data_IF_369962343714
#
_entry.id   IF_369962343714
#
_cell.length_a   1.000
_cell.length_b   1.000
_cell.length_c   1.000
_cell.angle_alpha   90.00
_cell.angle_beta   90.00
_cell.angle_gamma   90.00
#
_symmetry.space_group_name_H-M   'P 1'
#
loop_
_entity.id
_entity.type
_entity.pdbx_description
1 polymer ?
#
# COMPACT_ATOMS: atom_id res chain seq x y z
N UNK A 1 32.70 -82.93 54.28
CA UNK A 1 31.89 -81.52 54.15
C UNK A 1 32.24 -80.48 55.50
N UNK A 2 32.70 -79.55 54.77
CA UNK A 2 32.33 -78.62 56.10
C UNK A 2 31.45 -77.34 55.64
N UNK A 3 30.56 -77.40 56.28
CA UNK A 3 29.55 -76.37 56.68
C UNK A 3 30.09 -75.53 57.15
N UNK A 4 29.93 -74.38 56.46
CA UNK A 4 30.02 -72.75 57.33
C UNK A 4 28.94 -72.51 57.84
N UNK A 5 29.58 -72.77 59.19
CA UNK A 5 29.48 -72.48 60.82
C UNK A 5 29.07 -70.82 60.51
N UNK A 6 27.79 -69.89 60.75
CA UNK A 6 28.02 -68.62 60.83
C UNK A 6 28.57 -67.80 62.03
N UNK A 7 29.11 -68.44 62.18
CA UNK A 7 30.17 -68.26 63.73
C UNK A 7 31.40 -68.29 63.33
N UNK A 8 32.05 -68.63 61.75
CA UNK A 8 33.59 -68.22 62.13
C UNK A 8 33.89 -66.85 61.63
N UNK A 9 34.44 -66.47 62.39
CA UNK A 9 34.46 -64.69 62.47
C UNK A 9 35.60 -64.17 61.17
N UNK A 10 36.29 -65.50 60.79
CA UNK A 10 37.45 -65.10 59.08
C UNK A 10 36.20 -65.21 58.12
N UNK A 11 35.47 -66.46 57.68
CA UNK A 11 34.82 -67.31 56.67
C UNK A 11 33.00 -66.63 56.76
N UNK A 12 32.76 -67.17 58.23
CA UNK A 12 31.32 -67.22 57.92
C UNK A 12 30.44 -66.25 59.02
N UNK A 13 30.98 -65.31 59.67
CA UNK A 13 30.23 -64.15 60.47
C UNK A 13 30.11 -63.26 59.69
N UNK A 14 29.04 -61.81 60.06
CA UNK A 14 28.76 -60.79 59.29
C UNK A 14 29.96 -59.88 58.21
N UNK A 15 31.00 -60.24 58.97
CA UNK A 15 32.11 -59.00 58.18
C UNK A 15 33.05 -60.14 57.67
N UNK A 16 32.88 -61.85 57.55
CA UNK A 16 33.49 -62.76 57.18
C UNK A 16 33.53 -62.61 55.82
N UNK A 17 34.58 -63.66 55.15
CA UNK A 17 35.20 -63.27 53.13
C UNK A 17 34.32 -63.55 52.74
N UNK A 18 33.29 -64.63 52.80
CA UNK A 18 32.12 -65.24 52.05
C UNK A 18 31.31 -64.15 52.60
N UNK A 19 30.91 -63.79 53.00
CA UNK A 19 29.42 -62.75 53.24
C UNK A 19 29.85 -61.19 52.56
N UNK A 20 31.24 -60.74 52.24
CA UNK A 20 31.91 -59.45 51.88
C UNK A 20 31.07 -59.16 50.45
N UNK A 21 31.13 -59.83 49.26
CA UNK A 21 30.58 -59.56 48.03
C UNK A 21 29.29 -59.44 48.04
N UNK A 22 28.29 -60.34 48.64
CA UNK A 22 26.84 -60.48 48.92
C UNK A 22 26.36 -59.16 49.61
N UNK A 23 27.12 -58.40 50.15
CA UNK A 23 27.80 -57.15 51.07
C UNK A 23 27.56 -55.97 49.92
N UNK A 24 28.76 -56.28 49.21
CA UNK A 24 29.07 -55.07 48.28
C UNK A 24 27.84 -54.88 47.14
N UNK A 25 27.28 -56.26 46.61
CA UNK A 25 26.07 -56.21 45.53
C UNK A 25 25.14 -55.91 46.06
N UNK A 26 24.38 -55.65 47.50
CA UNK A 26 23.25 -54.77 47.97
C UNK A 26 23.35 -53.52 48.05
N UNK A 27 24.79 -53.39 48.33
CA UNK A 27 25.13 -51.81 48.42
C UNK A 27 24.88 -51.40 46.71
N UNK A 28 26.02 -51.97 46.15
CA UNK A 28 25.83 -51.90 44.50
C UNK A 28 23.84 -51.39 44.21
N UNK A 29 23.42 -52.60 44.43
CA UNK A 29 21.88 -52.57 43.96
C UNK A 29 21.02 -51.30 44.33
N UNK A 30 21.25 -51.19 45.50
CA UNK A 30 20.76 -49.87 46.12
C UNK A 30 21.15 -48.77 45.87
N UNK A 31 22.69 -48.52 45.86
CA UNK A 31 22.98 -47.51 44.56
C UNK A 31 22.16 -47.40 43.25
N UNK A 32 22.41 -48.18 42.56
CA UNK A 32 21.57 -48.30 41.52
C UNK A 32 20.12 -48.04 41.27
N UNK A 33 19.44 -49.09 42.05
CA UNK A 33 17.98 -48.48 42.06
C UNK A 33 17.71 -47.32 42.55
N UNK A 34 18.17 -46.47 43.77
CA UNK A 34 18.44 -45.00 43.64
C UNK A 34 18.62 -43.97 42.15
N UNK A 35 19.59 -44.37 41.88
CA UNK A 35 20.16 -43.55 40.56
C UNK A 35 19.25 -43.79 39.33
N UNK A 36 18.87 -44.56 39.24
CA UNK A 36 17.36 -44.69 38.23
C UNK A 36 15.83 -44.44 38.91
N UNK A 37 16.06 -44.21 40.18
CA UNK A 37 14.47 -43.54 40.79
C UNK A 37 14.83 -42.08 40.19
N UNK A 38 15.88 -41.19 40.77
CA UNK A 38 16.43 -39.94 39.90
C UNK A 38 16.10 -39.76 38.81
N UNK A 39 16.34 -40.33 38.19
CA UNK A 39 16.31 -40.38 36.85
C UNK A 39 14.99 -40.26 36.20
N UNK A 40 14.23 -41.41 36.75
CA UNK A 40 12.92 -41.04 36.37
C UNK A 40 12.05 -40.20 36.58
N UNK A 41 12.57 -39.85 37.81
CA UNK A 41 11.55 -38.72 38.96
C UNK A 41 12.23 -37.55 38.34
N UNK A 42 13.73 -37.16 37.68
CA UNK A 42 14.19 -36.01 36.75
C UNK A 42 13.29 -35.99 35.32
N UNK A 43 13.00 -37.32 34.59
CA UNK A 43 12.02 -37.48 33.40
C UNK A 43 10.90 -37.43 33.64
N UNK A 44 10.10 -37.53 34.51
CA UNK A 44 8.83 -37.21 35.03
C UNK A 44 8.84 -35.71 35.01
N UNK A 45 9.69 -34.73 35.73
CA UNK A 45 9.96 -33.53 36.03
C UNK A 45 9.45 -32.93 34.62
N UNK A 46 10.87 -33.32 33.60
CA UNK A 46 10.91 -32.83 32.43
C UNK A 46 9.88 -33.06 31.39
N UNK A 47 9.25 -33.55 31.38
CA UNK A 47 7.91 -34.06 30.30
C UNK A 47 6.80 -33.27 31.20
N UNK A 48 6.15 -32.74 32.08
CA UNK A 48 5.49 -31.94 32.57
C UNK A 48 5.87 -30.27 32.42
N UNK A 49 7.23 -30.43 32.23
CA UNK A 49 7.77 -28.69 32.29
C UNK A 49 7.59 -28.23 30.83
N UNK A 50 7.19 -27.10 30.70
CA UNK A 50 7.37 -26.27 29.57
C UNK A 50 9.01 -25.27 29.62
N UNK A 51 9.71 -25.72 30.36
CA UNK A 51 10.85 -24.64 30.46
C UNK A 51 12.04 -25.26 28.90
N UNK A 52 11.55 -24.65 27.99
CA UNK A 52 12.27 -24.95 27.02
C UNK A 52 13.02 -23.46 26.42
N UNK A 53 13.75 -22.89 25.12
CA UNK A 53 13.86 -22.14 25.01
C UNK A 53 12.64 -21.70 23.85
N UNK A 54 12.53 -20.07 23.91
CA UNK A 54 11.40 -19.40 22.71
C UNK A 54 11.86 -19.96 21.47
N UNK A 55 11.42 -20.08 20.21
CA UNK A 55 12.10 -20.13 18.77
C UNK A 55 12.37 -18.78 18.65
N UNK A 56 12.85 -19.10 17.72
CA UNK A 56 13.88 -17.75 16.83
C UNK A 56 13.81 -18.10 15.08
N UNK A 57 14.30 -16.93 14.30
CA UNK A 57 14.08 -17.23 13.32
C UNK A 57 15.88 -18.64 12.65
N UNK A 58 16.73 -18.37 14.07
CA UNK A 58 17.72 -18.98 13.79
C UNK A 58 18.23 -20.35 14.72
N UNK A 59 17.15 -20.63 15.83
CA UNK A 59 16.69 -21.82 16.52
C UNK A 59 15.75 -22.51 16.65
N UNK A 60 15.73 -23.66 16.93
CA UNK A 60 14.59 -24.42 17.05
C UNK A 60 13.70 -24.03 18.72
N UNK A 61 12.52 -23.53 19.20
CA UNK A 61 11.95 -23.39 20.38
C UNK A 61 10.27 -23.55 19.99
N UNK A 62 9.63 -22.79 21.43
CA UNK A 62 8.33 -22.96 21.61
C UNK A 62 8.00 -21.68 21.17
N UNK A 63 6.85 -21.42 20.35
CA UNK A 63 5.90 -19.99 19.68
C UNK A 63 4.68 -19.87 21.00
N UNK A 64 4.43 -18.31 20.67
CA UNK A 64 3.36 -18.68 21.47
C UNK A 64 1.93 -18.17 19.94
N UNK A 65 1.36 -18.69 19.89
CA UNK A 65 -0.18 -17.93 19.36
C UNK A 65 -0.66 -16.83 19.47
N UNK A 66 -0.89 -15.93 18.21
CA UNK A 66 -1.89 -14.86 18.38
C UNK A 66 -2.53 -14.82 17.01
N UNK A 67 -3.60 -14.15 17.36
CA UNK A 67 -5.14 -14.39 16.58
C UNK A 67 -5.12 -12.69 15.89
N UNK A 68 -4.52 -11.70 16.59
CA UNK A 68 -4.39 -10.65 16.15
C UNK A 68 -3.92 -10.00 14.82
N UNK A 69 -4.07 -8.67 14.19
CA UNK A 69 -3.48 -8.40 13.02
C UNK A 69 -2.50 -7.05 12.83
N UNK A 70 -2.54 -6.39 14.20
CA UNK A 70 -2.29 -5.04 14.69
C UNK A 70 -0.77 -5.70 15.37
N UNK A 71 -0.50 -6.44 15.69
CA UNK A 71 0.80 -6.93 17.05
C UNK A 71 2.13 -6.68 15.87
N UNK A 72 3.51 -5.81 16.30
CA UNK A 72 4.41 -5.95 15.86
C UNK A 72 5.60 -7.37 16.51
N UNK A 73 5.05 -8.00 17.14
CA UNK A 73 5.76 -9.01 18.02
C UNK A 73 6.53 -9.85 16.87
N UNK A 74 8.08 -10.12 17.21
CA UNK A 74 8.50 -10.98 16.45
C UNK A 74 8.60 -12.49 16.99
N UNK A 75 8.34 -12.34 18.63
CA UNK A 75 8.24 -13.52 19.20
C UNK A 75 6.83 -14.13 19.12
N UNK A 76 5.77 -14.16 18.57
CA UNK A 76 4.59 -14.60 18.34
C UNK A 76 4.47 -15.40 16.93
N UNK A 77 3.83 -16.18 16.88
CA UNK A 77 3.21 -16.94 15.81
C UNK A 77 1.74 -16.41 15.39
N UNK A 78 1.39 -16.23 13.66
CA UNK A 78 0.43 -15.46 13.48
C UNK A 78 -0.58 -16.98 13.26
N UNK A 79 -2.06 -17.01 14.22
CA UNK A 79 -3.03 -18.59 13.25
C UNK A 79 -3.45 -17.97 12.32
N UNK A 80 -3.87 -19.10 11.51
CA UNK A 80 -4.60 -18.92 10.12
C UNK A 80 -5.93 -17.54 10.41
N UNK A 81 -6.14 -17.65 11.50
CA UNK A 81 -7.49 -16.55 11.80
C UNK A 81 -7.31 -14.77 11.42
N UNK A 82 -5.48 -14.98 11.97
CA UNK A 82 -4.81 -13.75 11.93
C UNK A 82 -4.79 -13.12 10.38
N UNK A 83 -4.02 -14.63 9.30
CA UNK A 83 -4.06 -14.46 8.41
C UNK A 83 -5.29 -14.12 7.37
N UNK A 84 -6.31 -15.11 7.78
CA UNK A 84 -7.85 -14.86 7.11
C UNK A 84 -8.14 -13.00 7.52
N UNK A 85 -8.08 -12.65 7.72
CA UNK A 85 -8.46 -11.18 8.64
C UNK A 85 -7.53 -10.28 7.80
N UNK A 86 -6.46 -10.99 7.87
CA UNK A 86 -5.67 -9.57 6.81
C UNK A 86 -5.74 -9.77 5.46
N UNK A 87 -6.14 -10.96 5.13
CA UNK A 87 -6.60 -11.45 3.96
C UNK A 87 -7.86 -10.77 3.31
N UNK A 88 -8.62 -11.24 4.14
CA UNK A 88 -9.85 -10.53 3.76
C UNK A 88 -10.08 -8.87 3.70
N UNK A 89 -9.32 -8.05 4.70
CA UNK A 89 -9.15 -6.58 4.56
C UNK A 89 -8.15 -5.97 3.58
N UNK A 90 -7.59 -7.15 2.91
CA UNK A 90 -6.79 -6.68 1.77
C UNK A 90 -7.85 -6.92 0.34
N UNK A 91 -8.68 -7.72 0.31
CA UNK A 91 -9.51 -7.96 -0.74
C UNK A 91 -10.66 -7.10 -0.58
N UNK A 92 -11.08 -6.78 0.65
CA UNK A 92 -11.95 -5.40 0.79
C UNK A 92 -11.52 -3.84 -0.14
N UNK A 93 -10.25 -4.04 -0.54
CA UNK A 93 -9.19 -3.01 -1.02
C UNK A 93 -9.71 -2.64 -2.32
N UNK A 94 -9.57 -1.79 -3.23
CA UNK A 94 -9.60 -1.36 -4.83
C UNK A 94 -8.52 -2.27 -5.19
N UNK A 95 -8.46 -3.00 -6.59
CA UNK A 95 -7.61 -3.57 -6.71
C UNK A 95 -6.85 -2.27 -8.22
N UNK A 96 -6.03 -2.02 -7.75
CA UNK A 96 -4.79 -1.34 -8.80
C UNK A 96 -5.10 -1.71 -10.37
N UNK A 97 -4.92 -2.98 -10.99
CA UNK A 97 -5.14 -3.91 -12.32
C UNK A 97 -6.52 -3.74 -12.80
N UNK A 98 -7.67 -2.83 -11.73
CA UNK A 98 -8.59 -3.26 -12.38
C UNK A 98 -9.28 -1.63 -12.53
N UNK A 99 -8.29 -0.84 -12.59
CA UNK A 99 -8.11 0.94 -12.86
C UNK A 99 -9.98 1.27 -12.34
N UNK A 100 -10.40 1.44 -10.85
CA UNK A 100 -11.28 1.51 -10.15
C UNK A 100 -12.55 1.00 -10.78
N UNK A 101 -12.83 -0.06 -11.49
CA UNK A 101 -14.13 -1.10 -11.90
C UNK A 101 -14.93 -1.68 -11.35
N UNK A 102 -14.26 -1.64 -9.73
CA UNK A 102 -13.95 -2.37 -8.38
C UNK A 102 -14.96 -1.31 -7.20
N UNK A 103 -15.31 -0.13 -7.66
CA UNK A 103 -15.81 1.02 -7.02
C UNK A 103 -17.37 0.45 -7.11
N UNK A 104 -17.76 0.33 -5.95
CA UNK A 104 -18.93 -0.13 -5.87
C UNK A 104 -20.46 0.87 -5.66
N UNK A 105 -19.83 2.54 -5.66
CA UNK A 105 -20.62 3.70 -5.68
C UNK A 105 -19.84 4.25 -6.47
N UNK A 106 -19.55 4.77 -7.71
CA UNK A 106 -18.97 5.40 -8.81
C UNK A 106 -19.54 7.17 -8.38
N UNK A 107 -20.43 7.13 -7.94
CA UNK A 107 -21.41 8.83 -7.83
C UNK A 107 -20.80 9.36 -6.71
N UNK A 108 -20.96 8.24 -5.64
CA UNK A 108 -20.41 8.94 -4.10
C UNK A 108 -18.88 9.07 -4.36
N UNK A 109 -17.79 8.60 -5.16
CA UNK A 109 -17.01 8.89 -5.75
C UNK A 109 -16.77 10.28 -5.87
N UNK A 110 -17.12 10.34 -7.02
CA UNK A 110 -16.90 11.60 -7.86
C UNK A 110 -17.54 12.86 -7.03
N UNK A 111 -18.39 12.46 -5.96
CA UNK A 111 -18.75 13.80 -5.11
C UNK A 111 -17.91 14.07 -3.83
N UNK A 112 -17.60 13.34 -3.47
CA UNK A 112 -16.45 13.35 -2.44
C UNK A 112 -14.87 13.78 -3.45
N UNK A 113 -14.87 13.41 -4.18
CA UNK A 113 -13.74 14.63 -5.04
C UNK A 113 -13.99 15.33 -5.52
N UNK A 114 -15.26 16.28 -5.56
CA UNK A 114 -16.04 17.46 -5.61
C UNK A 114 -15.88 17.66 -7.34
N UNK A 115 -15.86 16.86 -8.12
CA UNK A 115 -15.91 16.79 -9.08
C UNK A 115 -17.25 17.46 -10.23
N UNK A 116 -18.17 17.26 -9.56
CA UNK A 116 -19.21 18.34 -10.22
C UNK A 116 -19.80 17.14 -11.00
N UNK A 117 -20.48 18.39 -11.73
CA UNK A 117 -21.50 17.48 -13.23
C UNK A 117 -20.55 17.36 -14.59
N UNK A 118 -19.48 18.20 -14.75
CA UNK A 118 -18.46 17.97 -15.88
C UNK A 118 -18.17 16.11 -15.90
N UNK A 119 -18.15 15.74 -14.81
CA UNK A 119 -17.06 14.24 -14.48
C UNK A 119 -18.17 13.26 -15.65
N UNK A 120 -19.27 13.07 -15.38
CA UNK A 120 -20.00 12.76 -16.53
C UNK A 120 -20.56 12.64 -18.17
N UNK A 121 -20.19 14.38 -18.03
CA UNK A 121 -20.29 14.88 -19.24
C UNK A 121 -19.30 15.21 -20.34
N UNK A 122 -19.83 14.86 -21.83
CA UNK A 122 -18.98 14.70 -22.89
C UNK A 122 -18.33 16.37 -23.17
N UNK A 123 -17.66 16.35 -23.81
CA UNK A 123 -17.45 17.87 -24.89
C UNK A 123 -18.04 18.04 -26.17
N UNK A 124 -18.62 18.88 -26.01
CA UNK A 124 -19.00 19.40 -27.40
C UNK A 124 -19.82 20.80 -27.72
N UNK A 125 -20.41 20.93 -28.60
CA UNK A 125 -21.46 22.18 -28.89
C UNK A 125 -22.87 22.42 -28.60
N UNK A 126 -23.44 21.49 -28.20
CA UNK A 126 -24.91 21.33 -27.77
C UNK A 126 -25.23 20.96 -26.34
N UNK A 127 -26.41 21.80 -25.65
CA UNK A 127 -26.85 21.77 -24.67
C UNK A 127 -26.24 20.08 -24.06
N UNK A 128 -25.91 20.51 -22.74
CA UNK A 128 -25.87 18.93 -21.97
C UNK A 128 -24.65 18.12 -22.02
N UNK A 129 -23.89 19.00 -22.76
CA UNK A 129 -22.19 19.06 -22.71
C UNK A 129 -21.38 19.73 -21.92
N UNK A 130 -19.95 19.38 -21.82
CA UNK A 130 -19.05 20.23 -21.40
C UNK A 130 -19.25 21.99 -22.56
N UNK A 131 -18.36 22.25 -22.66
CA UNK A 131 -18.37 23.52 -23.60
C UNK A 131 -17.09 23.60 -24.22
N UNK A 132 -17.08 22.70 -25.59
CA UNK A 132 -15.66 22.68 -26.52
C UNK A 132 -15.60 24.48 -26.60
N UNK A 133 -13.99 24.64 -27.26
CA UNK A 133 -13.29 25.88 -27.21
C UNK A 133 -14.51 26.78 -28.72
N UNK A 134 -15.06 26.10 -29.28
CA UNK A 134 -15.90 26.61 -30.59
C UNK A 134 -17.49 26.71 -30.52
N UNK A 135 -17.51 26.55 -29.29
CA UNK A 135 -18.97 26.39 -28.48
C UNK A 135 -19.53 27.54 -28.45
N UNK A 136 -20.70 28.39 -29.71
CA UNK A 136 -21.28 29.29 -29.53
C UNK A 136 -21.74 29.72 -27.63
N UNK A 137 -22.00 29.01 -27.07
CA UNK A 137 -22.27 29.08 -25.46
C UNK A 137 -21.37 29.77 -24.71
N UNK A 138 -20.04 30.11 -25.10
CA UNK A 138 -18.97 30.08 -24.82
C UNK A 138 -18.72 32.36 -25.28
N UNK A 139 -20.02 32.52 -23.94
CA UNK A 139 -19.79 34.27 -24.24
C UNK A 139 -18.55 34.64 -24.32
N UNK A 140 -18.45 36.03 -25.12
CA UNK A 140 -17.11 36.84 -25.22
C UNK A 140 -15.92 36.28 -25.35
N UNK A 141 -15.96 35.14 -25.96
CA UNK A 141 -14.87 34.86 -26.99
C UNK A 141 -15.40 35.15 -28.46
N UNK A 142 -14.23 35.63 -29.37
CA UNK A 142 -14.12 35.33 -30.52
C UNK A 142 -14.58 34.00 -31.65
N UNK A 143 -15.86 34.25 -31.94
CA UNK A 143 -16.22 32.45 -32.47
C UNK A 143 -15.33 32.24 -34.05
N UNK A 144 -14.80 31.49 -34.31
CA UNK A 144 -14.04 31.32 -35.86
C UNK A 144 -15.14 31.42 -36.94
N UNK A 145 -16.10 30.78 -36.89
CA UNK A 145 -17.20 30.98 -37.68
C UNK A 145 -17.89 32.17 -38.17
N UNK A 146 -17.45 33.58 -37.25
CA UNK A 146 -17.77 34.98 -37.50
C UNK A 146 -16.84 35.63 -38.08
N UNK A 147 -16.38 34.90 -38.40
CA UNK A 147 -14.91 35.91 -39.40
C UNK A 147 -14.43 37.71 -39.07
N UNK A 148 -14.54 37.54 -37.25
CA UNK A 148 -14.22 38.78 -37.00
C UNK A 148 -15.44 39.42 -37.09
N UNK A 149 -16.58 39.31 -37.21
CA UNK A 149 -17.91 40.12 -37.04
C UNK A 149 -18.12 40.36 -35.85
N UNK A 150 -17.79 39.33 -34.93
CA UNK A 150 -17.74 39.74 -33.55
C UNK A 150 -16.98 40.29 -32.90
N UNK A 151 -15.44 40.90 -33.74
CA UNK A 151 -14.91 41.68 -32.67
C UNK A 151 -15.58 42.79 -32.34
N UNK A 152 -15.98 43.36 -30.80
CA UNK A 152 -16.33 44.61 -30.50
C UNK A 152 -16.01 45.61 -30.87
N UNK A 153 -14.70 45.99 -31.29
CA UNK A 153 -14.23 47.68 -31.71
C UNK A 153 -13.33 47.46 -32.90
N UNK A 154 -14.01 47.39 -34.04
CA UNK A 154 -13.55 47.14 -35.58
C UNK A 154 -12.14 48.37 -35.61
N UNK A 155 -12.35 48.98 -35.27
CA UNK A 155 -11.54 50.58 -35.19
C UNK A 155 -10.71 50.42 -34.76
N UNK A 156 -10.68 50.16 -33.15
CA UNK A 156 -9.53 49.80 -32.08
C UNK A 156 -8.62 48.23 -32.79
N UNK A 157 -9.38 47.60 -33.26
CA UNK A 157 -9.20 46.37 -33.77
C UNK A 157 -7.79 46.83 -35.03
N UNK A 158 -8.36 47.48 -35.70
CA UNK A 158 -7.69 47.82 -37.12
C UNK A 158 -6.55 48.82 -36.44
N UNK A 159 -6.62 49.71 -36.04
CA UNK A 159 -5.72 50.61 -35.43
C UNK A 159 -4.61 49.71 -34.77
N UNK A 160 -4.88 48.87 -33.92
CA UNK A 160 -3.87 47.58 -32.77
C UNK A 160 -3.53 47.02 -33.73
N UNK A 161 -3.55 47.00 -35.19
CA UNK A 161 -2.93 46.06 -36.45
C UNK A 161 -2.45 46.95 -37.08
N UNK A 162 -2.33 48.40 -36.95
CA UNK A 162 -1.78 49.19 -37.88
C UNK A 162 -2.36 48.72 -39.30
N UNK A 163 -3.35 49.14 -39.74
CA UNK A 163 -4.15 48.65 -40.71
C UNK A 163 -5.27 50.01 -41.29
N UNK A 164 -5.53 50.18 -42.41
CA UNK A 164 -6.61 51.05 -42.33
C UNK A 164 -8.06 50.18 -43.07
N UNK A 165 -9.06 50.46 -42.90
CA UNK A 165 -10.31 50.27 -43.88
C UNK A 165 -10.34 50.52 -45.19
N UNK A 166 -10.76 50.13 -46.26
CA UNK A 166 -11.38 50.55 -47.60
C UNK A 166 -11.89 52.22 -47.35
N UNK A 167 -12.85 52.70 -46.68
CA UNK A 167 -12.87 53.75 -45.98
C UNK A 167 -11.60 54.88 -45.46
N UNK A 168 -11.34 54.26 -44.51
CA UNK A 168 -10.29 55.17 -43.82
C UNK A 168 -8.65 55.18 -44.77
N UNK A 169 -9.01 54.04 -45.84
CA UNK A 169 -7.73 54.25 -47.14
C UNK A 169 -8.28 55.59 -47.85
N UNK A 170 -9.36 55.41 -48.26
CA UNK A 170 -10.14 56.35 -49.36
C UNK A 170 -9.84 57.91 -48.73
N UNK A 171 -10.15 58.22 -47.56
CA UNK A 171 -9.62 59.27 -46.94
C UNK A 171 -8.68 60.00 -46.84
N UNK A 172 -7.46 59.07 -46.94
CA UNK A 172 -6.20 59.39 -46.34
C UNK A 172 -5.41 59.49 -47.98
N UNK A 173 -5.70 58.51 -48.72
CA UNK A 173 -5.14 58.41 -50.09
C UNK A 173 -5.74 58.81 -51.35
N UNK A 174 -4.82 59.46 -52.06
CA UNK A 174 -5.97 60.49 -53.51
C UNK A 174 -6.80 59.02 -54.12
N UNK A 175 -7.71 59.79 -54.40
CA UNK A 175 -8.87 59.11 -55.40
C UNK A 175 -8.38 59.03 -56.99
N UNK A 176 -8.07 57.77 -57.55
CA UNK A 176 -7.86 57.68 -59.02
C UNK A 176 -9.18 58.48 -59.27
N UNK A 177 -10.09 58.64 -59.50
CA UNK A 177 -11.20 59.20 -60.38
C UNK A 177 -11.19 60.36 -60.28
N UNK A 178 -10.51 60.61 -59.20
CA UNK A 178 -10.63 62.17 -59.10
C UNK A 178 -9.83 62.69 -59.93
N UNK A 179 -8.70 62.12 -60.84
CA UNK A 179 -7.33 62.50 -61.87
C UNK A 179 -6.51 64.04 -61.30
N UNK A 180 -6.42 63.76 -59.86
CA UNK A 180 -5.61 64.76 -59.15
C UNK A 180 -6.26 66.18 -58.91
N UNK A 181 -7.40 66.20 -58.53
CA UNK A 181 -8.52 67.35 -58.41
C UNK A 181 -8.45 67.58 -56.71
N UNK A 182 -8.46 66.75 -55.96
CA UNK A 182 -7.98 66.09 -54.73
C UNK A 182 -6.36 66.78 -54.23
N UNK A 183 -5.25 67.18 -54.75
CA UNK A 183 -3.97 67.54 -54.66
C UNK A 183 -3.97 68.49 -53.36
N UNK A 184 -3.81 68.60 -52.44
CA UNK A 184 -4.25 69.80 -51.28
C UNK A 184 -3.14 71.21 -51.78
N UNK A 185 -1.90 70.97 -52.39
CA UNK A 185 -1.36 71.67 -52.66
C UNK A 185 -0.28 71.14 -54.69
N UNK A 186 -1.71 71.60 -55.13
CA UNK A 186 -1.12 71.45 -56.48
C UNK A 186 0.58 72.13 -57.38
N UNK A 187 0.63 73.40 -56.68
CA UNK A 187 1.96 73.80 -56.99
C UNK A 187 2.89 73.26 -55.81
N UNK A 188 2.95 72.49 -55.21
CA UNK A 188 4.09 71.56 -54.47
C UNK A 188 4.78 70.34 -55.35
N UNK A 189 3.32 69.81 -55.97
CA UNK A 189 3.91 68.87 -56.90
C UNK A 189 4.16 68.84 -58.44
N UNK A 190 4.54 69.82 -58.72
CA UNK A 190 5.05 70.35 -60.05
C UNK A 190 6.88 70.77 -59.99
#
# INVERSE_FOLDING_TARGET
>A
IYQLETSDPVVGGPDGVSNRPQKQLANRTQWLKQQQEATNNALAAHAKSRNHPDASLTAKGFVQLYSGVMSDSEIMAATPKAVKTAMDNANARLARERNLADLTNVPLARQNLQLGNSATRNTGTTANTVAAGDDSRITGAMQKAQNLADVPDKAKGRTSLEVYSKTESNNQYMAKAQNGADIPNKPAFV
#
